data_IF_338325623399
#
_entry.id   IF_338325623399
#
_cell.length_a   1.000
_cell.length_b   1.000
_cell.length_c   1.000
_cell.angle_alpha   90.00
_cell.angle_beta   90.00
_cell.angle_gamma   90.00
#
_symmetry.space_group_name_H-M   'P 1'
#
loop_
_entity.id
_entity.type
_entity.pdbx_description
1 polymer ?
#
# COMPACT_ATOMS: atom_id res chain seq x y z
N UNK A 1 -1.04 -32.17 1.72
CA UNK A 1 -1.44 -31.10 0.88
C UNK A 1 -1.06 -30.79 -0.27
N UNK A 2 0.16 -30.94 -0.79
CA UNK A 2 0.80 -31.27 -2.25
C UNK A 2 0.49 -32.66 -2.27
N UNK A 3 0.56 -33.80 -1.99
CA UNK A 3 -0.44 -35.45 -2.26
C UNK A 3 -1.49 -35.56 -2.60
N UNK A 4 -2.28 -34.60 -2.35
CA UNK A 4 -4.34 -34.31 -2.72
C UNK A 4 -4.12 -33.76 -3.76
N UNK A 5 -3.04 -32.66 -4.04
CA UNK A 5 -3.25 -32.14 -5.21
C UNK A 5 -2.90 -32.19 -6.48
N UNK A 6 -1.67 -33.76 -5.87
CA UNK A 6 -0.95 -34.47 -7.16
C UNK A 6 -2.47 -35.46 -8.15
N UNK A 7 -2.66 -36.06 -6.63
CA UNK A 7 -3.91 -36.65 -6.86
C UNK A 7 -5.02 -36.08 -7.59
N UNK A 8 -5.34 -35.26 -7.07
CA UNK A 8 -6.51 -34.58 -7.83
C UNK A 8 -6.33 -33.91 -9.52
N UNK A 9 -4.95 -33.79 -9.99
CA UNK A 9 -4.51 -32.85 -11.43
C UNK A 9 -4.80 -34.20 -11.91
N UNK A 10 -4.20 -35.62 -11.74
CA UNK A 10 -3.87 -37.21 -12.05
C UNK A 10 -5.03 -37.65 -12.34
N UNK A 11 -6.78 -37.32 -11.72
CA UNK A 11 -7.52 -37.72 -12.02
C UNK A 11 -7.79 -36.59 -13.23
N UNK A 12 -8.42 -37.13 -14.60
CA UNK A 12 -8.65 -36.32 -15.43
C UNK A 12 -10.10 -35.73 -15.15
N UNK A 13 -10.45 -35.21 -14.07
CA UNK A 13 -11.39 -34.84 -13.57
C UNK A 13 -12.27 -33.30 -14.58
N UNK A 14 -13.41 -33.97 -15.40
CA UNK A 14 -14.31 -32.94 -16.10
C UNK A 14 -14.62 -31.76 -15.16
N UNK A 15 -14.50 -30.98 -15.92
CA UNK A 15 -15.48 -28.77 -15.25
C UNK A 15 -15.58 -29.84 -13.99
N UNK A 16 -17.01 -30.20 -14.43
CA UNK A 16 -18.01 -30.19 -13.73
C UNK A 16 -17.75 -30.83 -12.31
N UNK A 17 -17.11 -31.69 -12.38
CA UNK A 17 -16.52 -32.37 -11.18
C UNK A 17 -15.16 -32.31 -10.25
N UNK A 18 -15.10 -31.55 -10.88
CA UNK A 18 -14.42 -30.16 -9.93
C UNK A 18 -14.66 -29.49 -9.15
N UNK A 19 -15.64 -28.43 -9.84
CA UNK A 19 -16.67 -27.60 -9.54
C UNK A 19 -17.51 -28.41 -8.06
N UNK A 20 -17.53 -29.74 -8.10
CA UNK A 20 -18.51 -30.68 -7.29
C UNK A 20 -17.43 -30.58 -6.14
N UNK A 21 -16.40 -31.19 -6.00
CA UNK A 21 -15.34 -31.43 -5.34
C UNK A 21 -15.35 -29.93 -4.58
N UNK A 22 -15.47 -28.69 -4.89
CA UNK A 22 -14.71 -27.38 -4.62
C UNK A 22 -16.16 -27.09 -3.76
N UNK A 23 -17.54 -27.75 -4.36
CA UNK A 23 -18.38 -27.40 -3.50
C UNK A 23 -18.68 -27.78 -2.52
N UNK A 24 -18.31 -29.46 -2.33
CA UNK A 24 -18.63 -30.48 -1.34
C UNK A 24 -17.16 -30.07 -0.36
N UNK A 25 -16.19 -29.49 -0.96
CA UNK A 25 -15.17 -29.48 0.53
C UNK A 25 -15.73 -27.83 0.97
N UNK A 26 -16.24 -27.13 0.45
CA UNK A 26 -16.72 -26.11 1.09
C UNK A 26 -17.71 -25.89 1.74
N UNK A 27 -18.55 -26.98 0.97
CA UNK A 27 -19.32 -27.44 2.46
C UNK A 27 -19.39 -28.39 3.53
N UNK A 28 -17.84 -28.94 3.22
CA UNK A 28 -17.62 -29.60 4.73
C UNK A 28 -16.82 -28.78 5.50
N UNK A 29 -16.49 -28.21 4.98
CA UNK A 29 -15.76 -26.48 6.09
C UNK A 29 -16.60 -25.43 6.35
N UNK A 30 -17.95 -25.69 5.78
CA UNK A 30 -18.93 -24.48 6.48
C UNK A 30 -19.66 -25.33 7.25
N UNK A 31 -19.51 -26.73 7.46
CA UNK A 31 -20.57 -27.20 8.23
C UNK A 31 -19.76 -27.85 9.36
N UNK A 32 -18.17 -27.84 9.31
CA UNK A 32 -17.40 -28.20 10.49
C UNK A 32 -17.18 -26.81 11.06
N UNK A 33 -17.39 -25.35 10.62
CA UNK A 33 -17.05 -24.28 11.31
C UNK A 33 -18.37 -23.62 11.76
N UNK A 34 -19.61 -24.30 11.73
CA UNK A 34 -20.66 -24.14 12.47
C UNK A 34 -21.21 -25.26 13.00
N UNK A 35 -20.48 -26.40 13.51
CA UNK A 35 -20.90 -27.07 14.22
C UNK A 35 -20.20 -26.86 15.79
N UNK A 36 -19.78 -25.84 15.80
CA UNK A 36 -19.99 -25.68 17.19
C UNK A 36 -18.39 -26.52 18.12
N UNK A 37 -18.07 -27.20 17.56
CA UNK A 37 -16.91 -28.10 17.84
C UNK A 37 -15.62 -27.66 18.31
N UNK A 38 -15.62 -26.21 17.61
CA UNK A 38 -14.70 -25.43 18.02
C UNK A 38 -14.50 -24.60 19.18
N UNK A 39 -16.03 -24.44 19.54
CA UNK A 39 -16.43 -23.46 20.77
C UNK A 39 -15.16 -24.03 22.27
N UNK A 40 -15.07 -25.48 22.65
CA UNK A 40 -14.12 -26.03 23.23
C UNK A 40 -12.85 -25.77 23.54
N UNK A 41 -12.10 -25.10 22.25
CA UNK A 41 -11.10 -24.67 21.79
C UNK A 41 -10.56 -23.96 22.64
N UNK A 42 -9.51 -24.35 23.37
CA UNK A 42 -8.72 -23.40 24.74
C UNK A 42 -8.47 -21.87 23.57
N UNK A 43 -8.07 -21.52 22.63
CA UNK A 43 -8.08 -20.28 22.10
C UNK A 43 -9.21 -19.89 21.88
N UNK A 44 -10.60 -20.16 21.34
CA UNK A 44 -11.67 -19.69 20.94
C UNK A 44 -12.10 -18.59 22.35
N UNK A 45 -11.86 -19.94 23.81
CA UNK A 45 -12.46 -19.71 25.16
C UNK A 45 -11.30 -18.47 25.60
N UNK A 46 -10.34 -18.26 25.26
CA UNK A 46 -9.47 -17.29 25.47
C UNK A 46 -9.66 -15.80 24.84
N UNK A 47 -9.99 -15.70 23.57
CA UNK A 47 -10.41 -14.69 22.61
C UNK A 47 -11.82 -14.37 23.47
N UNK A 48 -12.57 -15.26 23.63
CA UNK A 48 -13.91 -14.61 24.51
C UNK A 48 -14.36 -13.81 25.58
N UNK A 49 -12.86 -14.65 26.64
CA UNK A 49 -12.19 -14.05 27.60
C UNK A 49 -11.74 -12.37 27.14
N UNK A 50 -11.04 -12.36 26.37
CA UNK A 50 -10.08 -11.08 26.14
C UNK A 50 -10.64 -10.33 24.36
N UNK A 51 -11.90 -10.57 24.47
CA UNK A 51 -12.45 -9.77 23.19
C UNK A 51 -12.26 -8.21 22.97
N UNK A 52 -12.62 -7.52 24.38
CA UNK A 52 -12.56 -6.68 24.37
C UNK A 52 -11.72 -5.56 24.41
N UNK A 53 -10.53 -6.47 24.86
CA UNK A 53 -9.30 -6.00 25.20
C UNK A 53 -8.10 -5.97 23.70
N UNK A 54 -8.87 -7.42 23.10
CA UNK A 54 -8.15 -7.08 21.49
C UNK A 54 -9.11 -6.18 20.47
N UNK A 55 -10.46 -6.16 20.67
CA UNK A 55 -10.77 -5.19 19.85
C UNK A 55 -10.52 -3.33 20.75
N UNK A 56 -10.19 -3.23 21.28
CA UNK A 56 -10.13 -2.09 22.06
C UNK A 56 -8.31 -2.08 21.43
N UNK A 57 -7.40 -2.42 21.18
CA UNK A 57 -6.18 -2.86 21.04
C UNK A 57 -6.42 -2.46 18.88
N UNK A 58 -7.09 -3.55 18.50
CA UNK A 58 -7.50 -3.58 17.23
C UNK A 58 -7.84 -2.03 17.03
N UNK A 59 -8.85 -1.52 17.46
CA UNK A 59 -9.49 -0.22 17.06
C UNK A 59 -8.64 0.55 17.22
N UNK A 60 -7.34 0.79 17.95
CA UNK A 60 -6.36 1.91 18.45
C UNK A 60 -5.35 1.85 17.40
N UNK A 61 -4.66 0.47 16.83
CA UNK A 61 -4.36 -0.22 16.17
C UNK A 61 -4.28 0.67 14.37
N UNK A 62 -6.00 0.30 14.09
CA UNK A 62 -6.33 0.76 12.77
C UNK A 62 -6.77 2.39 12.83
N UNK A 63 -6.96 3.00 13.60
CA UNK A 63 -7.38 4.26 14.01
C UNK A 63 -6.01 5.15 13.76
N UNK A 64 -4.99 4.62 14.63
CA UNK A 64 -3.51 5.20 14.00
C UNK A 64 -2.53 4.67 12.43
N UNK A 65 -3.12 3.90 12.45
CA UNK A 65 -2.66 3.33 10.85
C UNK A 65 -3.52 4.68 9.71
N UNK A 66 -5.11 4.34 10.21
CA UNK A 66 -5.86 5.48 9.20
C UNK A 66 -5.18 6.59 9.62
N UNK A 67 -5.27 7.17 10.34
CA UNK A 67 -4.98 8.56 10.85
C UNK A 67 -3.21 8.64 10.17
N UNK A 68 -2.20 8.27 10.28
CA UNK A 68 -1.37 8.35 9.78
C UNK A 68 -1.01 8.32 8.73
N UNK A 69 -1.66 7.62 7.81
CA UNK A 69 -1.50 7.09 6.14
C UNK A 69 -2.29 8.61 5.82
N UNK A 70 -3.76 9.13 6.41
CA UNK A 70 -4.21 10.32 5.82
C UNK A 70 -3.26 11.47 5.86
N UNK A 71 -2.61 11.83 7.08
CA UNK A 71 -1.35 12.99 7.04
C UNK A 71 -0.65 12.38 6.14
N UNK A 72 0.35 11.68 5.64
CA UNK A 72 0.81 11.08 4.60
C UNK A 72 0.08 11.16 3.32
N UNK A 73 -1.14 10.59 3.07
CA UNK A 73 -1.89 11.62 1.83
C UNK A 73 -1.69 12.95 1.72
N UNK A 74 -1.93 13.80 2.56
CA UNK A 74 -2.39 15.30 2.81
C UNK A 74 -0.90 15.94 2.45
N UNK A 75 0.24 15.41 2.99
CA UNK A 75 1.72 15.81 3.07
C UNK A 75 2.20 15.56 1.36
N UNK A 76 1.88 14.08 1.46
CA UNK A 76 2.83 13.23 0.46
C UNK A 76 2.17 13.65 -1.44
N UNK A 77 1.08 13.70 -1.41
CA UNK A 77 0.40 14.31 -2.66
C UNK A 77 1.13 15.62 -2.88
N UNK A 78 0.61 16.55 -2.37
CA UNK A 78 1.08 17.79 -2.69
C UNK A 78 2.84 17.81 -2.79
N UNK A 79 3.74 16.89 -2.50
CA UNK A 79 4.76 16.69 -2.07
C UNK A 79 5.70 15.61 -3.31
N UNK A 80 4.63 14.79 -3.79
CA UNK A 80 4.74 13.93 -5.10
C UNK A 80 4.54 14.94 -6.64
N UNK A 81 3.32 15.66 -6.58
CA UNK A 81 3.13 16.54 -7.14
C UNK A 81 4.48 17.86 -7.96
N UNK A 82 5.03 18.28 -6.45
CA UNK A 82 6.38 19.02 -6.67
C UNK A 82 7.23 18.25 -7.07
N UNK A 83 7.46 16.82 -6.83
CA UNK A 83 8.89 16.34 -7.40
C UNK A 83 8.34 15.81 -9.00
N UNK A 84 6.97 15.56 -9.60
CA UNK A 84 6.86 15.61 -10.46
C UNK A 84 7.17 16.64 -11.79
N UNK A 85 7.55 18.15 -11.19
CA UNK A 85 7.83 19.56 -11.75
C UNK A 85 9.17 19.70 -11.22
N UNK A 86 10.08 18.96 -10.71
CA UNK A 86 11.72 19.50 -10.46
C UNK A 86 11.84 17.93 -10.46
N UNK A 87 12.80 17.68 -11.38
CA UNK A 87 13.51 16.10 -11.08
C UNK A 87 14.57 16.08 -10.08
N UNK A 88 15.32 17.44 -9.46
CA UNK A 88 16.36 17.60 -8.76
C UNK A 88 15.68 17.01 -7.50
N UNK A 89 14.54 17.81 -6.88
CA UNK A 89 13.60 17.29 -5.49
C UNK A 89 13.26 16.15 -5.84
N UNK A 90 12.86 15.45 -7.03
CA UNK A 90 12.26 13.93 -7.03
C UNK A 90 13.95 13.00 -6.45
N UNK A 91 14.48 13.39 -7.13
CA UNK A 91 15.69 12.58 -6.65
C UNK A 91 16.26 12.76 -5.35
N UNK A 92 16.76 13.88 -4.83
CA UNK A 92 16.51 14.14 -2.97
C UNK A 92 15.67 13.70 -2.24
N UNK A 93 14.18 13.94 -2.59
CA UNK A 93 12.96 13.10 -1.46
C UNK A 93 13.27 11.85 -1.86
N UNK A 94 13.13 11.61 -3.05
CA UNK A 94 12.77 9.71 -2.77
C UNK A 94 13.65 8.86 -2.20
N UNK A 95 15.00 9.59 -2.53
CA UNK A 95 16.16 9.02 -1.63
C UNK A 95 16.48 8.87 -0.44
N UNK A 96 15.70 10.17 0.49
CA UNK A 96 15.42 10.74 1.66
C UNK A 96 14.34 9.56 2.43
N UNK A 97 13.49 9.54 1.57
CA UNK A 97 12.26 8.44 1.86
C UNK A 97 12.35 7.16 1.68
N UNK A 98 13.63 7.14 1.17
CA UNK A 98 14.15 5.49 1.04
C UNK A 98 14.54 4.95 1.92
N UNK A 99 16.21 6.01 2.01
CA UNK A 99 16.94 6.02 3.56
C UNK A 99 16.28 5.61 4.76
N UNK A 100 15.10 5.97 5.41
CA UNK A 100 14.77 6.56 6.20
C UNK A 100 13.57 4.58 6.12
N UNK A 101 13.25 4.49 4.85
CA UNK A 101 12.73 3.06 5.11
C UNK A 101 13.19 1.93 4.99
N UNK A 102 14.63 2.06 5.21
CA UNK A 102 15.85 0.98 5.73
C UNK A 102 16.29 0.85 7.09
N UNK A 103 15.99 2.07 8.18
CA UNK A 103 16.08 2.27 8.99
C UNK A 103 15.37 0.98 9.87
N UNK A 104 15.06 0.32 10.38
CA UNK A 104 14.11 -0.93 11.35
C UNK A 104 13.63 -0.44 12.08
N UNK A 105 12.36 -0.66 12.34
CA UNK A 105 10.79 -0.72 12.97
C UNK A 105 11.35 0.38 14.55
N UNK A 106 11.95 -0.94 14.56
CA UNK A 106 12.20 -0.89 16.55
C UNK A 106 13.25 0.51 16.54
N UNK A 107 14.87 0.42 15.98
CA UNK A 107 15.84 1.37 15.83
C UNK A 107 15.27 2.77 15.52
N UNK A 108 13.91 3.39 14.24
CA UNK A 108 13.61 4.16 14.50
C UNK A 108 12.51 4.93 15.81
N UNK A 109 12.56 4.06 16.23
CA UNK A 109 11.83 4.19 17.08
C UNK A 109 12.71 4.60 18.47
N UNK A 110 13.74 3.84 18.69
CA UNK A 110 14.64 4.51 19.60
C UNK A 110 14.66 5.80 19.35
N UNK A 111 15.32 5.96 17.97
CA UNK A 111 15.81 7.85 17.21
C UNK A 111 14.65 8.62 17.87
N UNK A 112 13.37 8.16 17.90
CA UNK A 112 12.74 9.04 17.87
C UNK A 112 11.77 9.39 19.34
N UNK A 113 12.66 9.07 20.54
CA UNK A 113 12.40 8.80 22.10
C UNK A 113 12.81 10.38 22.08
N UNK A 114 14.26 10.81 22.26
CA UNK A 114 14.92 11.70 22.39
C UNK A 114 14.26 13.36 21.82
N UNK A 115 14.15 13.03 20.10
CA UNK A 115 13.35 14.08 19.90
C UNK A 115 11.58 14.31 19.94
N UNK A 116 10.88 13.50 20.27
CA UNK A 116 9.72 14.17 20.66
C UNK A 116 9.60 14.41 22.11
N UNK A 117 10.49 13.43 23.21
CA UNK A 117 10.70 13.81 24.61
C UNK A 117 10.96 15.46 25.02
N UNK A 118 11.94 15.72 23.80
CA UNK A 118 12.79 17.55 23.58
C UNK A 118 11.37 18.20 23.10
N UNK A 119 10.47 17.92 21.90
CA UNK A 119 9.28 18.88 21.87
C UNK A 119 8.46 18.74 22.77
N UNK A 120 7.89 17.70 23.85
CA UNK A 120 7.11 17.69 24.64
C UNK A 120 7.10 18.03 25.94
N UNK A 121 8.47 18.69 25.99
CA UNK A 121 9.18 19.37 27.43
C UNK A 121 9.37 21.16 26.85
N UNK A 122 9.69 21.48 25.51
CA UNK A 122 10.19 22.86 24.67
C UNK A 122 9.07 23.41 24.36
N UNK A 123 8.29 22.55 23.67
CA UNK A 123 6.63 23.62 23.25
C UNK A 123 5.79 23.11 24.28
N UNK A 124 5.21 24.52 24.09
CA UNK A 124 3.77 24.50 24.89
C UNK A 124 2.43 23.80 24.22
N UNK A 125 2.08 22.92 25.05
CA UNK A 125 0.90 22.54 24.66
C UNK A 125 1.21 21.39 23.76
N UNK A 126 2.45 20.48 23.82
CA UNK A 126 2.90 19.44 22.85
C UNK A 126 2.91 18.27 23.33
N UNK A 127 2.71 18.40 24.55
CA UNK A 127 2.55 17.31 25.93
C UNK A 127 0.98 17.43 26.02
N UNK A 128 0.29 18.22 26.19
CA UNK A 128 -1.38 17.75 25.77
C UNK A 128 -1.91 17.39 25.27
N UNK A 129 -1.34 17.69 23.74
CA UNK A 129 -1.79 17.33 22.31
C UNK A 129 -0.99 15.21 22.09
N UNK A 130 -0.43 15.17 23.66
CA UNK A 130 0.10 13.57 23.26
C UNK A 130 1.52 13.21 22.57
N UNK A 131 1.70 14.66 22.15
CA UNK A 131 3.02 14.65 22.01
C UNK A 131 4.37 13.81 23.32
N UNK A 132 4.52 13.16 22.79
CA UNK A 132 5.43 12.24 24.31
C UNK A 132 6.37 11.51 23.26
N UNK A 133 8.12 11.02 23.87
CA UNK A 133 8.91 9.88 23.11
C UNK A 133 8.52 8.85 23.23
N UNK A 134 7.66 8.56 23.57
CA UNK A 134 6.96 6.82 23.92
C UNK A 134 5.33 6.80 23.75
N UNK A 135 5.28 5.72 23.46
CA UNK A 135 3.95 5.40 22.79
C UNK A 135 3.26 5.84 21.63
N UNK A 136 1.91 6.51 21.71
CA UNK A 136 1.21 7.19 20.51
C UNK A 136 2.03 8.01 19.40
N UNK A 137 2.89 8.58 19.83
CA UNK A 137 3.21 9.55 19.05
C UNK A 137 4.14 9.37 18.16
N UNK A 138 4.94 8.20 18.63
CA UNK A 138 6.37 7.88 17.47
C UNK A 138 5.82 6.51 16.74
N UNK A 139 4.64 6.17 17.20
CA UNK A 139 4.06 5.24 16.34
C UNK A 139 3.73 5.64 14.90
N UNK A 140 2.63 7.18 15.23
CA UNK A 140 2.34 7.96 14.66
C UNK A 140 3.07 8.34 13.48
N UNK A 141 4.55 9.27 13.94
CA UNK A 141 5.53 9.53 13.39
C UNK A 141 5.90 8.24 12.02
N UNK A 142 6.25 7.07 12.75
CA UNK A 142 6.74 6.36 12.05
C UNK A 142 6.02 5.67 11.47
N UNK A 143 4.48 5.16 11.33
CA UNK A 143 4.13 5.28 10.07
C UNK A 143 3.45 6.17 8.94
N UNK A 144 3.80 7.66 9.41
CA UNK A 144 3.50 8.48 8.66
C UNK A 144 4.65 8.66 7.85
N UNK A 145 5.91 8.37 8.17
CA UNK A 145 7.00 8.46 7.68
C UNK A 145 7.29 6.98 6.38
N UNK A 146 6.67 6.21 6.84
CA UNK A 146 7.18 4.73 6.04
C UNK A 146 5.92 5.20 5.03
N UNK A 147 4.64 5.60 5.33
CA UNK A 147 3.76 5.68 4.95
C UNK A 147 4.00 7.01 3.29
N UNK A 148 4.68 7.36 3.46
CA UNK A 148 5.29 8.72 2.64
C UNK A 148 5.55 8.45 1.19
N UNK A 149 6.87 7.66 1.36
CA UNK A 149 7.56 7.18 0.31
C UNK A 149 6.98 6.39 -0.67
N UNK A 150 5.45 5.26 -0.39
CA UNK A 150 4.78 4.95 -1.65
C UNK A 150 3.84 5.98 -1.90
N UNK A 151 3.36 6.89 -1.01
CA UNK A 151 2.31 7.88 -1.49
C UNK A 151 3.07 9.29 -2.89
N UNK A 152 4.44 9.20 -2.28
CA UNK A 152 4.77 10.45 -3.26
C UNK A 152 5.31 9.78 -4.45
N UNK A 153 6.00 8.74 -4.52
CA UNK A 153 6.49 7.51 -5.54
C UNK A 153 5.43 7.42 -6.55
N UNK A 154 4.11 6.94 -5.64
CA UNK A 154 2.92 6.41 -6.52
C UNK A 154 1.91 7.74 -7.32
N UNK A 155 2.47 9.10 -7.02
CA UNK A 155 1.90 10.59 -6.97
C UNK A 155 3.38 11.06 -7.86
N UNK A 156 4.07 10.69 -8.48
CA UNK A 156 5.34 10.93 -9.36
C UNK A 156 4.98 10.08 -10.77
N UNK A 157 4.51 9.04 -10.17
CA UNK A 157 4.54 7.96 -11.36
C UNK A 157 2.58 8.70 -11.96
N UNK A 158 2.05 8.96 -11.17
CA UNK A 158 0.54 8.66 -11.67
C UNK A 158 0.40 10.55 -12.77
N UNK A 159 0.90 11.39 -11.89
CA UNK A 159 1.18 12.39 -12.38
C UNK A 159 2.05 12.80 -13.67
N UNK A 160 2.78 11.41 -14.21
CA UNK A 160 3.23 11.52 -15.48
C UNK A 160 2.47 10.62 -16.72
N UNK A 161 0.97 10.22 -15.96
CA UNK A 161 0.47 9.11 -16.65
C UNK A 161 -0.39 10.08 -18.26
N UNK A 162 -1.13 11.62 -17.66
CA UNK A 162 -1.40 12.55 -18.88
C UNK A 162 -0.08 12.84 -19.78
N UNK A 163 0.91 13.23 -19.60
CA UNK A 163 1.85 13.80 -19.96
C UNK A 163 2.27 12.54 -20.75
N UNK A 164 3.17 11.42 -20.30
CA UNK A 164 2.72 10.12 -21.48
C UNK A 164 1.96 10.04 -22.50
N UNK A 165 0.28 9.74 -21.80
CA UNK A 165 0.09 9.50 -23.34
C UNK A 165 -0.16 10.81 -24.24
N UNK A 166 -0.16 11.71 -23.71
CA UNK A 166 -0.28 13.03 -24.54
C UNK A 166 1.06 13.49 -25.40
N UNK A 167 2.50 13.06 -25.20
CA UNK A 167 3.59 13.00 -25.71
C UNK A 167 3.53 11.28 -26.86
N UNK A 168 2.80 10.66 -26.40
CA UNK A 168 2.69 9.57 -27.42
C UNK A 168 1.44 9.56 -28.45
N UNK A 169 0.32 10.23 -28.11
CA UNK A 169 -0.42 10.84 -29.14
C UNK A 169 0.15 11.70 -30.11
N UNK A 170 0.74 12.92 -29.94
CA UNK A 170 1.48 13.85 -30.26
C UNK A 170 2.33 12.96 -31.29
N UNK A 171 3.63 12.03 -31.11
CA UNK A 171 3.92 11.48 -31.82
C UNK A 171 3.36 10.33 -32.70
N UNK A 172 2.29 10.24 -32.23
CA UNK A 172 1.47 8.83 -33.57
C UNK A 172 1.20 10.13 -34.62
N UNK A 173 0.24 11.03 -34.03
CA UNK A 173 0.06 12.12 -35.22
C UNK A 173 1.00 12.51 -36.10
N UNK A 174 2.18 13.09 -35.37
CA UNK A 174 3.72 13.03 -36.26
C UNK A 174 3.94 12.26 -37.54
N UNK A 175 4.08 11.30 -37.21
CA UNK A 175 4.25 9.89 -38.52
C UNK A 175 3.04 10.08 -39.03
N UNK A 176 1.78 10.18 -38.50
CA UNK A 176 1.08 10.28 -39.41
C UNK A 176 0.92 11.14 -40.12
N UNK A 177 1.48 12.65 -40.54
CA UNK A 177 1.53 13.76 -40.94
C UNK A 177 2.47 13.55 -41.89
N UNK A 178 3.35 12.84 -41.19
CA UNK A 178 4.87 12.61 -42.21
C UNK A 178 4.92 11.61 -43.06
N UNK A 179 3.80 10.37 -42.99
CA UNK A 179 3.63 9.18 -44.18
C UNK A 179 2.26 10.28 -45.05
N UNK A 180 1.65 11.31 -45.04
CA UNK A 180 0.51 11.18 -46.05
C UNK A 180 1.37 12.13 -46.58
N UNK A 181 2.17 13.30 -46.19
CA UNK A 181 2.75 14.25 -46.76
C UNK A 181 4.09 13.75 -47.82
N UNK A 182 5.01 12.41 -47.26
CA UNK A 182 5.68 11.40 -48.32
C UNK A 182 5.22 10.71 -49.29
N UNK A 183 3.46 10.50 -48.70
CA UNK A 183 2.35 9.87 -49.93
C UNK A 183 2.09 10.66 -50.79
N UNK A 184 1.98 11.84 -50.77
CA UNK A 184 1.22 12.88 -52.04
C UNK A 184 2.92 13.52 -52.48
N UNK A 185 4.05 13.36 -51.53
CA UNK A 185 4.99 13.98 -52.61
C UNK A 185 5.27 13.00 -54.13
N UNK A 186 5.16 11.39 -53.63
CA UNK A 186 5.53 10.72 -54.27
C UNK A 186 4.68 10.46 -55.87
N UNK A 187 3.18 10.71 -55.33
CA UNK A 187 2.31 10.23 -56.60
C UNK A 187 2.45 12.30 -57.32
N UNK A 188 2.67 13.09 -56.99
CA UNK A 188 3.18 14.37 -57.75
C UNK A 188 4.68 13.66 -58.32
N UNK A 189 5.23 13.26 -58.25
CA UNK A 189 6.94 12.63 -59.04
C UNK A 189 6.47 11.90 -59.88
N UNK A 190 5.73 10.99 -59.85
CA UNK A 190 5.32 9.62 -60.50
C UNK A 190 4.07 9.89 -61.68
N UNK A 191 3.85 11.28 -61.78
CA UNK A 191 2.46 12.04 -62.57
C UNK A 191 3.03 13.00 -63.65
#
# INVERSE_FOLDING_TARGET
>A
TLLLADVLTRLNLSPWSRVGVLVLAALAIAVLLVSGSWDTLSILKEYASRADSFWAEASKHVSLALGSLAGAVIVGIPLGILCHRVEKLRAGVLNVLNIIQTIPSIALFGLLIAPLGWVAVHVPGAAAIGIRGIGTAPAFVALFLYSLLPVVANTVVLGALPTVALAFAAAIILDAVIEMTATKRRVVETA
#
